data_IF_262203716170
#
_entry.id   IF_262203716170
#
_cell.length_a   1.000
_cell.length_b   1.000
_cell.length_c   1.000
_cell.angle_alpha   90.00
_cell.angle_beta   90.00
_cell.angle_gamma   90.00
#
_symmetry.space_group_name_H-M   'P 1'
#
loop_
_entity.id
_entity.type
_entity.pdbx_description
1 polymer ?
#
# COMPACT_ATOMS: atom_id res chain seq x y z
N UNK A 1 7.98 -3.14 20.11
CA UNK A 1 6.17 -3.40 19.79
C UNK A 1 6.59 -4.18 18.04
N UNK A 2 5.53 -4.73 17.45
CA UNK A 2 6.13 -5.49 16.32
C UNK A 2 5.01 -4.80 15.45
N UNK A 3 5.43 -4.57 14.58
CA UNK A 3 4.27 -4.53 12.82
C UNK A 3 3.07 -4.48 13.22
N UNK A 4 2.95 -6.42 13.26
CA UNK A 4 1.68 -7.47 13.67
C UNK A 4 0.49 -6.95 14.09
N UNK A 5 1.31 -5.94 15.51
CA UNK A 5 0.64 -5.72 16.49
C UNK A 5 -0.30 -4.44 16.37
N UNK A 6 0.16 -3.78 15.26
CA UNK A 6 -0.79 -2.47 15.65
C UNK A 6 -1.51 -2.76 13.52
N UNK A 7 -1.33 -3.24 12.69
CA UNK A 7 -1.85 -3.67 11.70
C UNK A 7 -2.99 -3.89 11.32
N UNK A 8 -3.54 -3.63 10.41
CA UNK A 8 -5.33 -3.83 10.04
C UNK A 8 -4.80 -5.18 8.88
N UNK A 9 -5.65 -6.45 9.60
CA UNK A 9 -5.54 -7.48 8.59
C UNK A 9 -6.44 -8.11 7.88
N UNK A 10 -7.31 -7.24 8.06
CA UNK A 10 -8.90 -7.39 6.71
C UNK A 10 -8.33 -6.73 6.02
N UNK A 11 -8.12 -6.68 4.83
CA UNK A 11 -7.25 -5.60 3.51
C UNK A 11 -8.03 -6.48 2.33
N UNK A 12 -8.86 -5.81 1.74
CA UNK A 12 -9.30 -5.59 0.03
C UNK A 12 -8.20 -5.83 -0.76
N UNK A 13 -8.10 -6.79 -1.22
CA UNK A 13 -7.22 -7.44 -2.60
C UNK A 13 -7.96 -7.11 -3.75
N UNK A 14 -7.22 -7.63 -4.57
CA UNK A 14 -7.78 -7.73 -6.05
C UNK A 14 -6.16 -8.54 -7.03
N UNK A 15 -6.56 -9.58 -7.93
CA UNK A 15 -5.77 -10.18 -8.40
C UNK A 15 -5.16 -9.75 -10.05
N UNK A 16 -4.17 -10.09 -10.13
CA UNK A 16 -3.47 -9.64 -12.04
C UNK A 16 -4.79 -9.49 -12.91
N UNK A 17 -5.59 -10.69 -13.27
CA UNK A 17 -6.47 -10.50 -13.57
C UNK A 17 -7.71 -10.45 -13.97
N UNK A 18 -7.86 -9.70 -12.66
CA UNK A 18 -9.19 -8.36 -12.76
C UNK A 18 -9.12 -7.22 -13.34
N UNK A 19 -10.08 -6.71 -13.62
CA UNK A 19 -10.03 -5.23 -14.39
C UNK A 19 -9.79 -4.23 -13.58
N UNK A 20 -9.39 -2.85 -14.51
CA UNK A 20 -9.67 -1.79 -14.02
C UNK A 20 -10.71 -1.24 -12.79
N UNK A 21 -11.54 -1.38 -13.17
CA UNK A 21 -13.47 -1.34 -13.23
C UNK A 21 -13.55 -2.39 -11.83
N UNK A 22 -12.96 -3.37 -11.53
CA UNK A 22 -12.85 -3.91 -10.17
C UNK A 22 -12.22 -3.48 -9.19
N UNK A 23 -10.58 -3.06 -9.46
CA UNK A 23 -10.23 -2.00 -8.79
C UNK A 23 -10.62 -0.68 -8.45
N UNK A 24 -10.88 -0.54 -9.03
CA UNK A 24 -11.74 0.94 -8.59
C UNK A 24 -13.08 0.93 -7.82
N UNK A 25 -14.20 -0.23 -8.28
CA UNK A 25 -15.13 -0.41 -7.28
C UNK A 25 -14.34 -1.06 -6.06
N UNK A 26 -13.53 -1.97 -5.91
CA UNK A 26 -13.23 -1.81 -4.26
C UNK A 26 -12.45 -0.50 -3.61
N UNK A 27 -11.89 0.45 -4.54
CA UNK A 27 -11.37 1.41 -3.91
C UNK A 27 -12.68 2.70 -3.21
N UNK A 28 -13.52 2.22 -3.85
CA UNK A 28 -14.59 2.93 -3.49
C UNK A 28 -15.59 2.71 -2.36
N UNK A 29 -15.47 1.23 -2.32
CA UNK A 29 -16.18 0.34 -1.38
C UNK A 29 -15.38 0.54 0.38
N UNK A 30 -13.94 0.71 -0.05
CA UNK A 30 -13.00 0.48 0.76
C UNK A 30 -13.11 2.23 1.65
N UNK A 31 -13.67 2.89 0.17
CA UNK A 31 -12.67 4.32 0.97
C UNK A 31 -10.78 4.53 0.57
N UNK A 32 -10.64 3.91 -0.12
CA UNK A 32 -9.24 3.77 -0.52
C UNK A 32 -8.44 3.57 -1.77
N UNK A 33 -7.55 4.89 -1.93
CA UNK A 33 -6.71 5.10 -3.07
C UNK A 33 -5.94 4.01 -3.30
N UNK A 34 -5.66 2.96 -2.40
CA UNK A 34 -4.59 1.79 -3.53
C UNK A 34 -5.52 0.72 -2.89
N UNK A 35 -5.20 -0.61 -3.34
CA UNK A 35 -5.44 -1.80 -2.99
C UNK A 35 -4.30 -2.36 -3.69
N UNK A 36 -3.82 -3.45 -2.78
CA UNK A 36 -3.07 -5.05 -2.75
C UNK A 36 -3.15 -5.76 -3.82
N UNK A 37 -2.44 -6.50 -4.89
CA UNK A 37 -2.51 -7.07 -6.04
C UNK A 37 -1.97 -8.05 -5.39
N UNK A 38 -2.48 -9.30 -5.08
CA UNK A 38 -2.22 -10.70 -4.59
C UNK A 38 -2.50 -11.72 -5.65
N UNK A 39 -1.58 -12.32 -5.79
CA UNK A 39 -1.83 -13.81 -6.70
C UNK A 39 -1.89 -14.90 -5.23
N UNK A 40 -3.01 -15.71 -5.20
CA UNK A 40 -3.58 -16.46 -4.21
C UNK A 40 -3.18 -15.26 -2.86
N UNK A 41 -2.49 -16.01 -2.07
CA UNK A 41 -2.02 -15.05 -1.36
C UNK A 41 -0.48 -14.22 -0.81
N UNK A 42 -0.01 -14.30 -2.24
CA UNK A 42 1.26 -13.83 -2.42
C UNK A 42 1.03 -12.52 -2.58
N UNK A 43 2.01 -11.35 -2.49
CA UNK A 43 1.94 -9.46 -2.55
C UNK A 43 3.02 -9.67 -4.00
N UNK A 44 2.09 -9.37 -4.96
CA UNK A 44 2.94 -9.02 -6.25
C UNK A 44 2.87 -7.87 -6.96
N UNK A 45 1.80 -6.82 -6.23
CA UNK A 45 2.09 -5.45 -6.49
C UNK A 45 1.17 -4.69 -5.99
N UNK A 46 0.83 -3.86 -6.76
CA UNK A 46 -0.32 -2.40 -6.07
C UNK A 46 -0.81 -1.53 -6.86
N UNK A 47 -2.02 -1.61 -7.07
CA UNK A 47 -2.58 -0.75 -7.86
C UNK A 47 -3.26 0.52 -7.04
N UNK A 48 -2.99 1.67 -7.82
CA UNK A 48 -3.60 3.02 -7.04
C UNK A 48 -4.52 3.23 -8.13
N UNK A 49 -5.39 4.78 -7.48
CA UNK A 49 -6.22 5.62 -8.28
C UNK A 49 -5.86 6.40 -9.37
N UNK A 50 -4.17 6.61 -8.52
CA UNK A 50 -2.99 7.64 -10.01
C UNK A 50 -2.59 6.65 -11.21
N UNK A 51 -3.02 5.06 -10.86
CA UNK A 51 -2.63 4.23 -11.98
C UNK A 51 -3.07 4.11 -12.66
N UNK A 52 -4.83 4.22 -12.21
CA UNK A 52 -5.95 3.92 -12.99
C UNK A 52 -5.96 5.15 -14.06
N UNK A 53 -5.80 6.31 -13.34
CA UNK A 53 -6.13 7.78 -13.97
C UNK A 53 -4.58 8.02 -15.22
N UNK A 54 -3.45 7.59 -14.78
CA UNK A 54 -2.60 7.74 -15.42
C UNK A 54 -1.94 6.97 -16.24
N UNK A 55 -1.74 5.90 -15.98
CA UNK A 55 -1.40 4.68 -16.89
C UNK A 55 -2.82 3.87 -17.45
N UNK A 56 -4.07 4.18 -17.17
CA UNK A 56 -4.97 3.59 -17.37
C UNK A 56 -5.37 4.55 -17.98
N UNK A 57 -6.39 5.87 -17.94
CA UNK A 57 -7.41 6.73 -19.03
C UNK A 57 -6.60 7.54 -19.98
N UNK A 58 -5.45 8.12 -19.00
CA UNK A 58 -5.13 9.13 -19.67
C UNK A 58 -4.12 8.32 -21.22
N UNK A 59 -3.75 6.86 -21.28
CA UNK A 59 -3.09 5.89 -21.88
C UNK A 59 -3.83 5.64 -22.87
N UNK A 60 -5.24 5.83 -23.06
CA UNK A 60 -6.52 5.43 -23.54
C UNK A 60 -7.13 3.95 -23.29
N UNK A 61 -6.59 3.56 -22.24
CA UNK A 61 -6.91 2.19 -22.10
C UNK A 61 -8.57 2.17 -20.88
N UNK A 62 -9.18 1.41 -21.33
CA UNK A 62 -10.44 0.91 -20.96
C UNK A 62 -10.84 0.40 -20.02
N UNK A 63 -11.95 0.23 -19.33
CA UNK A 63 -12.12 -0.15 -17.99
C UNK A 63 -11.89 -1.65 -17.76
N UNK A 64 -11.78 -1.96 -18.96
CA UNK A 64 -11.43 -3.92 -18.86
C UNK A 64 -10.29 -4.19 -18.86
N UNK A 65 -9.54 -3.14 -18.89
CA UNK A 65 -7.90 -3.21 -19.15
C UNK A 65 -7.36 -4.03 -17.59
N UNK A 66 -6.85 -5.37 -17.54
CA UNK A 66 -6.48 -6.19 -16.41
C UNK A 66 -5.35 -4.87 -15.67
N UNK A 67 -5.63 -5.41 -14.02
CA UNK A 67 -4.63 -4.30 -13.31
C UNK A 67 -3.69 -4.87 -13.50
N UNK A 68 -2.93 -6.48 -13.74
CA UNK A 68 -1.63 -6.37 -13.78
C UNK A 68 -0.63 -5.62 -14.80
N UNK A 69 -1.61 -4.31 -15.69
CA UNK A 69 -1.36 -4.08 -16.87
C UNK A 69 -0.91 -2.40 -16.36
N UNK A 70 -1.71 -2.04 -15.70
CA UNK A 70 -1.75 -1.09 -14.87
C UNK A 70 -0.73 -0.27 -13.44
N UNK A 71 -1.07 -1.88 -12.52
CA UNK A 71 -0.21 -1.70 -11.37
C UNK A 71 1.03 -1.51 -11.48
N UNK A 72 2.00 -1.34 -10.02
CA UNK A 72 3.17 -1.19 -9.50
C UNK A 72 3.86 -2.38 -9.05
N UNK A 73 5.09 -2.62 -9.29
CA UNK A 73 5.55 -4.15 -9.10
C UNK A 73 6.19 -3.71 -8.00
N UNK A 74 6.97 -2.29 -8.03
CA UNK A 74 8.21 -2.33 -6.94
C UNK A 74 7.12 -1.26 -5.72
N UNK A 75 6.97 -2.13 -4.71
CA UNK A 75 6.10 -1.64 -3.81
C UNK A 75 7.35 -1.80 -2.48
N UNK A 76 6.81 -0.81 -1.76
CA UNK A 76 8.16 -0.72 -0.36
C UNK A 76 6.47 -1.36 0.65
N UNK A 77 7.39 -2.15 1.28
CA UNK A 77 7.10 -3.39 2.39
C UNK A 77 7.22 -3.17 3.31
N UNK A 78 6.84 -3.62 4.46
CA UNK A 78 7.16 -4.09 5.98
C UNK A 78 7.11 -5.34 6.12
N UNK A 79 7.94 -6.22 7.24
CA UNK A 79 7.65 -7.66 7.59
C UNK A 79 7.13 -7.23 8.85
N UNK A 80 5.93 -8.83 9.03
CA UNK A 80 5.50 -8.63 10.04
C UNK A 80 6.14 -8.33 11.48
N UNK A 81 7.19 -9.03 11.35
CA UNK A 81 8.12 -9.03 13.02
C UNK A 81 8.51 -7.76 12.83
N UNK A 82 8.80 -7.18 11.64
CA UNK A 82 9.86 -5.56 11.99
C UNK A 82 8.82 -4.56 12.92
N UNK A 83 10.06 -3.81 13.60
CA UNK A 83 9.78 -3.09 14.75
C UNK A 83 9.02 -1.78 14.17
N UNK A 84 8.21 -1.18 15.11
CA UNK A 84 7.31 -0.19 14.71
C UNK A 84 7.63 0.95 14.06
N UNK A 85 8.84 0.99 14.80
CA UNK A 85 10.12 2.53 14.54
C UNK A 85 10.85 1.80 13.46
N UNK A 86 11.19 1.13 12.73
CA UNK A 86 11.56 0.09 12.09
C UNK A 86 10.65 1.18 10.39
N UNK A 87 9.11 0.34 10.53
CA UNK A 87 8.48 0.99 9.64
C UNK A 87 8.35 2.34 9.54
N UNK A 88 7.69 3.35 10.18
CA UNK A 88 7.60 4.54 10.38
C UNK A 88 8.57 5.29 10.15
N UNK A 89 10.24 4.99 9.69
CA UNK A 89 11.52 5.02 9.50
C UNK A 89 11.10 4.68 7.56
N UNK A 90 10.83 3.81 7.52
CA UNK A 90 10.99 3.18 6.02
C UNK A 90 9.29 4.20 5.31
N UNK A 91 8.64 4.38 5.74
CA UNK A 91 7.71 5.22 5.20
C UNK A 91 8.07 7.05 5.29
N UNK A 92 8.79 7.29 5.92
CA UNK A 92 9.43 8.45 6.01
C UNK A 92 10.73 8.28 5.09
N UNK A 93 11.20 7.43 4.98
CA UNK A 93 12.36 7.35 3.77
C UNK A 93 11.59 7.11 1.91
N UNK A 94 10.89 6.69 2.19
CA UNK A 94 9.43 6.26 1.17
C UNK A 94 8.90 7.21 0.50
N UNK A 95 8.40 8.25 1.54
CA UNK A 95 7.73 9.38 1.21
C UNK A 95 5.88 8.44 1.03
N UNK A 96 5.63 7.65 1.46
CA UNK A 96 4.45 6.82 1.64
C UNK A 96 3.79 7.06 2.76
N UNK A 97 2.06 6.92 2.71
CA UNK A 97 1.76 7.18 4.59
C UNK A 97 0.70 5.58 4.91
N UNK A 98 1.40 4.67 4.06
CA UNK A 98 1.30 2.78 4.87
C UNK A 98 1.95 2.03 3.62
N UNK A 99 1.87 1.19 4.47
CA UNK A 99 3.31 0.04 4.24
C UNK A 99 2.50 -1.34 3.84
N UNK A 100 2.50 -2.31 2.93
CA UNK A 100 1.72 -3.90 2.66
C UNK A 100 2.80 -4.18 3.57
N UNK A 101 2.40 -5.08 4.43
CA UNK A 101 2.80 -6.02 5.73
C UNK A 101 3.08 -7.01 5.24
N UNK A 102 3.74 -8.56 5.05
CA UNK A 102 4.31 -9.68 4.60
C UNK A 102 5.17 -10.20 5.65
N UNK A 103 4.83 -11.77 5.16
CA UNK A 103 5.26 -12.18 5.84
C UNK A 103 6.88 -13.15 5.01
N UNK A 104 7.45 -14.37 5.84
CA UNK A 104 8.69 -14.60 5.57
C UNK A 104 8.43 -15.68 3.61
N UNK A 105 6.96 -15.56 3.56
CA UNK A 105 6.61 -16.33 2.11
C UNK A 105 6.48 -15.37 1.13
N UNK A 106 6.73 -14.20 1.49
CA UNK A 106 6.14 -12.91 0.81
C UNK A 106 4.45 -12.76 0.32
N UNK A 107 3.75 -13.83 2.03
CA UNK A 107 2.51 -13.15 1.86
C UNK A 107 1.93 -12.22 2.53
N UNK A 108 0.39 -11.40 1.93
CA UNK A 108 0.60 -10.09 2.09
C UNK A 108 -0.86 -10.71 3.85
N UNK A 109 -0.20 -10.10 4.93
CA UNK A 109 -0.30 -10.07 6.03
C UNK A 109 -1.43 -8.72 6.60
N UNK A 110 -0.81 -8.16 5.99
CA UNK A 110 -1.96 -6.56 6.23
C UNK A 110 -1.03 -5.70 5.68
N UNK A 111 -1.87 -4.26 6.50
CA UNK A 111 -1.15 -3.31 6.56
C UNK A 111 -1.27 -2.07 7.39
N UNK A 112 0.18 -1.63 7.27
CA UNK A 112 -0.15 -0.72 8.62
C UNK A 112 0.19 0.76 7.73
N UNK A 113 -0.37 1.62 8.62
CA UNK A 113 -0.78 3.48 8.34
C UNK A 113 -0.17 4.17 8.69
N UNK A 114 0.15 5.27 8.44
CA UNK A 114 0.56 6.30 9.36
C UNK A 114 -0.23 6.56 10.76
N UNK A 115 -1.66 6.74 10.39
CA UNK A 115 -2.39 6.71 11.60
C UNK A 115 -2.37 5.27 12.58
N UNK A 116 -2.22 4.18 12.53
CA UNK A 116 -1.93 3.35 13.48
C UNK A 116 -0.58 3.45 14.01
N UNK A 117 0.16 3.99 13.42
CA UNK A 117 1.59 4.07 14.56
C UNK A 117 1.34 5.42 15.26
N UNK A 118 0.49 6.80 14.95
CA UNK A 118 0.10 7.45 15.31
C UNK A 118 -0.57 7.07 16.99
N UNK A 119 -0.88 5.99 16.70
CA UNK A 119 -2.37 5.62 18.22
C UNK A 119 -1.29 4.55 18.70
N UNK A 120 -0.22 3.59 18.73
CA UNK A 120 0.21 2.96 19.16
C UNK A 120 0.95 3.13 19.08
N UNK A 121 2.27 3.74 18.69
CA UNK A 121 3.61 3.62 18.45
C UNK A 121 4.25 5.03 19.26
N UNK A 122 5.46 4.70 19.18
CA UNK A 122 6.37 5.76 19.63
C UNK A 122 6.12 7.49 19.20
N UNK A 123 5.77 8.34 19.26
CA UNK A 123 5.56 9.67 18.77
C UNK A 123 6.30 10.23 17.92
N UNK A 124 8.05 9.61 18.68
CA UNK A 124 8.92 10.23 17.64
C UNK A 124 9.22 9.36 16.39
N UNK A 125 8.91 8.33 16.60
CA UNK A 125 8.88 7.54 15.35
C UNK A 125 7.38 7.99 14.25
N UNK A 126 6.24 8.22 14.65
CA UNK A 126 5.57 9.02 14.07
C UNK A 126 5.91 10.38 13.32
N UNK A 127 6.46 10.60 14.12
CA UNK A 127 7.05 12.24 13.60
C UNK A 127 8.05 12.36 12.40
N UNK A 128 8.59 11.25 13.03
CA UNK A 128 9.81 10.94 11.38
C UNK A 128 9.17 10.50 10.23
N UNK A 129 8.20 9.36 10.31
CA UNK A 129 7.52 9.30 9.30
C UNK A 129 6.92 10.39 8.53
N UNK A 130 6.25 11.09 9.59
CA UNK A 130 5.13 12.13 9.38
C UNK A 130 5.82 13.37 8.04
N UNK A 131 7.33 13.74 8.87
CA UNK A 131 8.49 14.79 8.15
C UNK A 131 8.46 14.12 6.99
N UNK A 132 8.80 12.88 6.54
CA UNK A 132 9.62 11.88 5.00
C UNK A 132 7.97 12.27 3.88
N UNK A 133 6.73 11.85 4.67
CA UNK A 133 5.29 12.13 3.97
C UNK A 133 5.59 13.48 3.32
N UNK A 134 5.74 14.24 4.55
CA UNK A 134 5.23 15.86 3.84
C UNK A 134 6.38 16.65 3.12
N UNK A 135 7.64 15.78 2.64
CA UNK A 135 8.69 16.57 2.22
C UNK A 135 7.92 16.98 0.33
N UNK A 136 8.33 17.68 -0.09
CA UNK A 136 8.26 18.55 -1.44
C UNK A 136 8.76 17.37 -2.80
N UNK A 137 7.91 17.19 -3.49
CA UNK A 137 8.30 15.91 -4.17
C UNK A 137 8.31 14.13 -4.11
N UNK A 138 7.66 14.05 -2.99
CA UNK A 138 7.38 13.17 -2.43
C UNK A 138 6.57 11.87 -3.47
N UNK A 139 6.56 11.12 -3.31
CA UNK A 139 6.32 9.50 -4.08
C UNK A 139 4.43 9.30 -3.57
N UNK A 140 3.64 9.54 -3.86
CA UNK A 140 1.89 9.37 -3.61
C UNK A 140 1.78 8.20 -3.80
N UNK A 141 2.68 6.73 -4.03
CA UNK A 141 1.73 5.67 -4.66
C UNK A 141 1.28 4.76 -3.86
N UNK A 142 1.33 5.09 -2.51
CA UNK A 142 0.63 4.00 -1.49
C UNK A 142 -0.21 4.66 -0.38
#
# INVERSE_FOLDING_TARGET
MKVSDVMTRDVQTVRPDQSARDAATFMLQADAGAIPVTEGSRLVGMITDRDIAGRGVAEGHGPDTPVRDLMTNDIVAAHEDDDVGDAAARMGQAQVRRLMVIDDQQRLCGIVSLGDLSRDADTDCASEALEGVSQPGGLHRQ
#
